data_IF_118675294072
#
_entry.id   IF_118675294072
#
_cell.length_a   1.000
_cell.length_b   1.000
_cell.length_c   1.000
_cell.angle_alpha   90.00
_cell.angle_beta   90.00
_cell.angle_gamma   90.00
#
_symmetry.space_group_name_H-M   'P 1'
#
loop_
_entity.id
_entity.type
_entity.pdbx_description
1 polymer ?
#
# COMPACT_ATOMS: atom_id res chain seq x y z
N UNK A 1 8.08 -6.81 -1.50
CA UNK A 1 7.05 -6.49 -0.85
C UNK A 1 5.85 -6.42 -1.57
N UNK A 2 5.87 -4.96 -2.66
CA UNK A 2 4.64 -4.74 -3.24
C UNK A 2 4.27 -5.90 -3.88
N UNK A 3 4.65 -6.85 -4.20
CA UNK A 3 3.96 -8.38 -4.98
C UNK A 3 3.19 -9.10 -3.47
N UNK A 4 3.79 -9.30 -2.36
CA UNK A 4 3.22 -9.77 -1.35
C UNK A 4 2.29 -8.92 -1.06
N UNK A 5 2.29 -7.59 -0.74
CA UNK A 5 1.02 -6.76 -0.78
C UNK A 5 -0.41 -7.11 -1.13
N UNK A 6 0.22 -7.31 -2.62
CA UNK A 6 -1.21 -8.11 -3.56
C UNK A 6 -1.54 -8.97 -3.19
N UNK A 7 -0.48 -10.25 -2.69
CA UNK A 7 -0.94 -11.46 -2.52
C UNK A 7 -1.97 -11.48 -0.59
N UNK A 8 -1.47 -10.39 -0.20
CA UNK A 8 -2.11 -10.43 0.55
C UNK A 8 -3.60 -9.62 0.43
N UNK A 9 -4.00 -9.00 -0.38
CA UNK A 9 -4.99 -8.93 -1.10
C UNK A 9 -6.02 -9.96 -1.85
N UNK A 10 -5.61 -11.34 -2.19
CA UNK A 10 -5.52 -12.21 -2.65
C UNK A 10 -6.80 -13.02 -1.76
N UNK A 11 -7.44 -14.20 -2.48
CA UNK A 11 -8.40 -15.30 -1.37
C UNK A 11 -8.03 -15.54 -0.07
N UNK A 12 -6.49 -15.93 -0.18
CA UNK A 12 -5.82 -16.91 0.95
C UNK A 12 -5.74 -15.85 2.80
N UNK A 13 -5.76 -14.94 1.89
CA UNK A 13 -5.14 -13.63 2.73
C UNK A 13 -5.99 -12.61 2.74
N UNK A 14 -7.09 -12.43 2.31
CA UNK A 14 -7.70 -11.24 2.43
C UNK A 14 -8.40 -10.43 3.30
N UNK A 15 -7.38 -9.14 3.23
CA UNK A 15 -7.74 -7.83 3.85
C UNK A 15 -9.12 -7.23 3.76
N UNK A 16 -10.08 -7.32 2.79
CA UNK A 16 -11.17 -7.33 2.90
C UNK A 16 -12.04 -7.43 3.79
N UNK A 17 -11.45 -8.46 4.27
CA UNK A 17 -12.15 -9.18 5.95
C UNK A 17 -12.10 -7.87 6.85
N UNK A 18 -11.00 -6.83 6.91
CA UNK A 18 -11.04 -5.98 7.89
C UNK A 18 -11.21 -4.70 7.41
N UNK A 19 -12.00 -4.74 6.27
CA UNK A 19 -12.58 -3.83 5.70
C UNK A 19 -11.33 -2.58 4.42
N UNK A 20 -10.28 -3.48 4.38
CA UNK A 20 -9.47 -3.04 3.69
C UNK A 20 -9.18 -3.37 2.06
N UNK A 21 -10.60 -3.62 1.69
CA UNK A 21 -11.22 -3.89 -0.02
C UNK A 21 -10.54 -3.17 -0.69
N UNK A 22 -10.49 -1.51 -0.61
CA UNK A 22 -10.93 -0.56 -1.39
C UNK A 22 -9.39 -0.14 -1.53
N UNK A 23 -8.24 -0.43 -2.12
CA UNK A 23 -6.95 0.41 -2.60
C UNK A 23 -6.92 1.24 -3.32
N UNK A 24 -6.92 2.61 -2.83
CA UNK A 24 -7.18 4.45 -3.00
C UNK A 24 -5.42 4.41 -3.45
N UNK A 25 -5.44 4.79 -4.82
CA UNK A 25 -4.38 5.14 -5.77
C UNK A 25 -4.00 6.88 -5.36
N UNK A 26 -5.04 7.44 -4.84
CA UNK A 26 -5.26 8.62 -4.57
C UNK A 26 -4.62 9.24 -3.04
N UNK A 27 -3.51 9.74 -2.43
CA UNK A 27 -3.49 10.03 -1.26
C UNK A 27 -4.59 11.16 -0.39
N UNK A 28 -5.46 11.32 -1.16
CA UNK A 28 -6.32 12.45 -0.73
C UNK A 28 -7.55 11.60 -0.29
N UNK A 29 -7.65 10.35 -0.68
CA UNK A 29 -8.90 9.12 -0.33
C UNK A 29 -8.39 7.83 0.38
N UNK A 30 -6.97 7.92 1.08
CA UNK A 30 -6.73 7.08 2.01
C UNK A 30 -6.21 7.61 3.17
N UNK A 31 -6.62 6.58 3.97
CA UNK A 31 -6.07 7.00 5.73
C UNK A 31 -5.07 6.31 5.88
N UNK A 32 -4.24 5.43 5.22
CA UNK A 32 -2.63 4.62 5.45
C UNK A 32 -1.96 4.62 4.23
N UNK A 33 -0.63 4.67 4.09
CA UNK A 33 0.31 4.57 3.66
C UNK A 33 1.52 3.70 3.66
N UNK A 34 1.42 2.48 3.29
CA UNK A 34 2.25 1.44 2.96
C UNK A 34 3.50 1.57 2.15
N UNK A 35 4.84 1.82 2.94
CA UNK A 35 6.14 1.49 2.21
C UNK A 35 6.36 -0.07 2.01
N UNK A 36 5.77 -0.22 0.63
CA UNK A 36 5.96 -1.57 0.33
C UNK A 36 7.11 -1.85 -0.20
N UNK A 37 8.46 -1.75 0.24
CA UNK A 37 9.64 -1.64 -0.46
C UNK A 37 11.00 -0.81 -0.23
N UNK A 38 12.09 -0.65 -1.24
CA UNK A 38 13.07 -0.02 -0.85
C UNK A 38 12.80 1.57 -1.19
N UNK A 39 13.42 2.33 -0.19
CA UNK A 39 13.17 3.72 -0.16
C UNK A 39 14.61 4.59 -0.97
N UNK A 40 14.99 4.61 -2.23
CA UNK A 40 16.41 5.20 -2.30
C UNK A 40 16.12 6.48 -1.96
N UNK A 41 17.54 7.41 -1.90
CA UNK A 41 17.69 8.32 -1.76
C UNK A 41 16.65 9.77 -2.18
N UNK A 42 17.00 9.02 -3.44
CA UNK A 42 16.34 9.82 -4.83
C UNK A 42 14.41 9.86 -4.44
N UNK A 43 14.26 9.05 -3.84
CA UNK A 43 12.52 8.98 -3.72
C UNK A 43 11.94 9.01 -2.48
N UNK A 44 12.83 9.81 -1.71
CA UNK A 44 12.73 10.39 -0.08
C UNK A 44 11.67 11.51 -0.11
N UNK A 45 12.23 12.45 -1.26
CA UNK A 45 11.58 13.97 -1.84
C UNK A 45 9.98 13.39 -1.91
N UNK A 46 9.85 12.51 -2.68
CA UNK A 46 8.54 12.34 -2.83
C UNK A 46 7.47 11.78 -2.16
N UNK A 47 7.82 11.22 -1.74
CA UNK A 47 7.04 9.86 -0.19
C UNK A 47 6.57 10.72 1.08
N UNK A 48 7.31 12.15 1.05
CA UNK A 48 7.32 12.78 1.88
C UNK A 48 6.36 14.42 1.55
N UNK A 49 5.86 14.20 0.17
CA UNK A 49 4.83 15.15 -0.22
C UNK A 49 3.40 14.78 0.10
#
# INVERSE_FOLDING_TARGET
CAIEMMASAASNFDLARFGMERMSFSPRQADVLICAGRVPYKLAPVLRR
#
